data_IF_818486751181
#
_entry.id   IF_818486751181
#
_cell.length_a   1.000
_cell.length_b   1.000
_cell.length_c   1.000
_cell.angle_alpha   90.00
_cell.angle_beta   90.00
_cell.angle_gamma   90.00
#
_symmetry.space_group_name_H-M   'P 1'
#
loop_
_entity.id
_entity.type
_entity.pdbx_description
1 polymer ?
#
# COMPACT_ATOMS: atom_id res chain seq x y z
N UNK A 1 1.19 -1.84 -23.14
CA UNK A 1 1.30 -2.15 -24.23
C UNK A 1 2.69 -1.93 -25.07
N UNK A 2 3.29 -0.86 -24.44
CA UNK A 2 4.49 -0.76 -25.42
C UNK A 2 5.44 -2.34 -24.95
N UNK A 3 5.81 -2.38 -23.66
CA UNK A 3 6.50 -3.74 -22.79
C UNK A 3 5.70 -5.03 -24.02
N UNK A 4 4.59 -4.98 -23.72
CA UNK A 4 3.76 -6.29 -24.56
C UNK A 4 4.61 -6.76 -25.99
N UNK A 5 4.34 -5.43 -26.69
CA UNK A 5 4.71 -5.39 -27.86
C UNK A 5 5.94 -5.55 -28.54
N UNK A 6 7.42 -4.83 -27.80
CA UNK A 6 8.51 -4.98 -27.31
C UNK A 6 8.83 -6.53 -27.21
N UNK A 7 7.96 -7.02 -26.38
CA UNK A 7 8.26 -8.58 -26.12
C UNK A 7 8.04 -9.73 -26.97
N UNK A 8 6.86 -9.33 -27.86
CA UNK A 8 6.34 -10.08 -28.78
C UNK A 8 6.96 -9.97 -30.06
N UNK A 9 8.20 -8.78 -30.71
CA UNK A 9 8.66 -8.40 -31.53
C UNK A 9 10.01 -8.98 -31.17
N UNK A 10 10.62 -9.23 -30.40
CA UNK A 10 11.94 -9.03 -29.67
C UNK A 10 12.36 -10.16 -29.01
N UNK A 11 11.75 -10.89 -28.47
CA UNK A 11 11.95 -12.26 -27.29
C UNK A 11 11.76 -13.48 -28.54
N UNK A 12 11.78 -14.52 -28.09
CA UNK A 12 11.60 -16.00 -28.46
C UNK A 12 10.41 -16.36 -27.47
N UNK A 13 9.68 -15.69 -26.93
CA UNK A 13 8.77 -16.16 -26.26
C UNK A 13 7.66 -16.85 -26.95
N UNK A 14 7.34 -18.37 -26.27
CA UNK A 14 6.00 -18.83 -27.09
C UNK A 14 5.11 -18.43 -26.54
N UNK A 15 4.48 -17.50 -26.09
CA UNK A 15 3.36 -17.31 -25.05
C UNK A 15 3.82 -15.87 -24.45
N UNK A 16 2.81 -15.10 -24.20
CA UNK A 16 3.10 -13.50 -23.37
C UNK A 16 2.00 -13.73 -22.71
N UNK A 17 2.31 -12.96 -21.23
CA UNK A 17 0.82 -13.33 -20.80
C UNK A 17 0.94 -11.83 -19.58
N UNK A 18 -0.01 -11.53 -19.34
CA UNK A 18 -0.37 -9.81 -19.04
C UNK A 18 -0.92 -10.40 -17.64
N UNK A 19 -0.93 -10.76 -16.12
CA UNK A 19 -1.76 -10.73 -15.16
C UNK A 19 -1.20 -9.76 -13.79
N UNK A 20 -2.18 -9.57 -12.92
CA UNK A 20 -1.82 -8.73 -11.55
C UNK A 20 -3.27 -8.91 -11.06
N UNK A 21 -2.81 -8.85 -9.31
CA UNK A 21 -4.36 -8.83 -8.82
C UNK A 21 -3.81 -7.88 -7.32
N UNK A 22 -5.61 -6.99 -6.98
CA UNK A 22 -5.06 -5.99 -6.37
C UNK A 22 -5.02 -6.46 -4.96
N UNK A 23 -4.36 -5.39 -4.64
CA UNK A 23 -4.00 -5.82 -2.52
C UNK A 23 -4.44 -5.83 -1.86
N UNK A 24 -6.08 -5.25 -2.04
CA UNK A 24 -6.88 -5.17 -0.80
C UNK A 24 -8.29 -6.19 -0.93
N UNK A 25 -8.32 -6.71 -2.13
CA UNK A 25 -9.75 -7.74 -2.41
C UNK A 25 -10.98 -7.45 -1.97
N UNK A 26 -11.58 -8.54 -2.00
CA UNK A 26 -12.99 -7.72 -1.26
C UNK A 26 -13.55 -6.70 -0.50
N UNK A 27 -12.84 -6.21 0.21
CA UNK A 27 -13.62 -4.60 0.73
C UNK A 27 -12.70 -3.00 -0.64
N UNK A 28 -11.84 -3.45 -1.46
CA UNK A 28 -11.77 -2.54 -2.35
C UNK A 28 -11.34 -2.85 -3.91
N UNK A 29 -11.48 -3.87 -4.30
CA UNK A 29 -11.98 -4.21 -5.70
C UNK A 29 -11.77 -5.96 -6.04
N UNK A 30 -11.88 -6.35 -7.01
CA UNK A 30 -11.46 -7.77 -7.66
C UNK A 30 -10.27 -7.44 -8.88
N UNK A 31 -9.64 -8.29 -9.38
CA UNK A 31 -8.49 -8.09 -10.39
C UNK A 31 -9.19 -7.79 -11.75
N UNK A 32 -10.26 -7.98 -12.31
CA UNK A 32 -11.28 -7.84 -13.02
C UNK A 32 -11.66 -6.24 -13.22
N UNK A 33 -11.97 -5.49 -12.67
CA UNK A 33 -12.92 -4.63 -12.58
C UNK A 33 -11.47 -3.33 -11.98
N UNK A 34 -10.38 -3.54 -11.98
CA UNK A 34 -9.20 -3.05 -11.41
C UNK A 34 -8.67 -2.41 -12.98
N UNK A 35 -8.31 -4.10 -13.98
CA UNK A 35 -7.84 -4.43 -15.13
C UNK A 35 -8.72 -3.43 -16.18
N UNK A 36 -10.08 -3.14 -15.74
CA UNK A 36 -10.97 -2.50 -17.24
C UNK A 36 -10.72 -0.55 -16.65
N UNK A 37 -10.66 -0.62 -15.22
CA UNK A 37 -10.71 0.66 -14.86
C UNK A 37 -9.36 1.51 -15.05
N UNK A 38 -8.64 0.99 -15.24
CA UNK A 38 -6.51 1.25 -15.68
C UNK A 38 -6.77 1.11 -16.83
N UNK A 39 -7.67 0.40 -17.41
CA UNK A 39 -7.24 0.45 -18.97
C UNK A 39 -6.56 -0.90 -19.45
N UNK A 40 -5.63 -1.52 -18.06
CA UNK A 40 -4.23 -2.29 -18.56
C UNK A 40 -5.03 -3.62 -19.63
N UNK A 41 -6.41 -4.32 -19.65
CA UNK A 41 -6.64 -5.09 -20.37
C UNK A 41 -6.42 -4.89 -21.68
N UNK A 42 -6.87 -3.41 -21.95
CA UNK A 42 -6.94 -3.17 -23.43
C UNK A 42 -5.61 -2.59 -23.97
N UNK A 43 -5.00 -2.06 -22.46
CA UNK A 43 -3.10 -1.69 -23.15
C UNK A 43 -2.59 -3.41 -23.65
N UNK A 44 -2.74 -4.50 -22.54
CA UNK A 44 -2.16 -5.40 -23.03
C UNK A 44 -2.63 -6.09 -24.48
N UNK A 45 -4.19 -6.10 -24.65
CA UNK A 45 -4.71 -6.70 -25.81
C UNK A 45 -3.60 -6.03 -27.46
N UNK A 46 -3.82 -4.45 -26.85
CA UNK A 46 -3.23 -3.66 -28.08
C UNK A 46 -1.94 -3.97 -28.12
N UNK A 47 -0.98 -4.44 -27.46
CA UNK A 47 0.43 -4.68 -27.48
C UNK A 47 0.44 -5.95 -27.89
N UNK A 48 -0.39 -6.81 -27.89
CA UNK A 48 -0.24 -8.15 -28.93
C UNK A 48 -0.25 -9.46 -27.57
N UNK A 49 -0.74 -9.39 -26.44
CA UNK A 49 -0.56 -10.17 -25.28
C UNK A 49 -1.00 -11.29 -25.66
N UNK A 50 -0.62 -12.69 -25.93
CA UNK A 50 -1.80 -14.12 -26.04
C UNK A 50 -2.69 -14.45 -24.77
N UNK A 51 -2.74 -13.88 -23.80
CA UNK A 51 -3.40 -13.64 -22.36
C UNK A 51 -3.82 -12.80 -21.75
N UNK A 52 -4.71 -12.34 -21.08
CA UNK A 52 -4.68 -11.43 -19.89
C UNK A 52 -5.34 -12.46 -19.11
N UNK A 53 -4.82 -12.70 -17.74
CA UNK A 53 -5.31 -13.29 -16.96
C UNK A 53 -5.43 -12.65 -15.23
N UNK A 54 -6.63 -12.64 -14.60
CA UNK A 54 -6.82 -12.15 -13.44
C UNK A 54 -6.24 -13.00 -12.23
N UNK A 55 -5.27 -13.17 -11.77
CA UNK A 55 -5.11 -13.90 -10.62
C UNK A 55 -5.96 -14.57 -9.98
N UNK A 56 -6.52 -13.60 -9.36
CA UNK A 56 -7.89 -13.90 -8.14
C UNK A 56 -8.95 -14.77 -8.80
N UNK A 57 -9.05 -15.00 -10.17
CA UNK A 57 -9.36 -16.20 -11.19
C UNK A 57 -8.65 -17.54 -11.06
N UNK A 58 -7.56 -18.15 -10.74
CA UNK A 58 -6.25 -18.99 -10.61
C UNK A 58 -6.24 -19.56 -9.45
N UNK A 59 -5.90 -21.07 -10.03
CA UNK A 59 -5.04 -21.78 -8.96
C UNK A 59 -4.10 -21.39 -8.16
N UNK A 60 -3.89 -21.60 -6.59
CA UNK A 60 -2.81 -21.06 -6.06
C UNK A 60 -1.71 -22.60 -5.21
N UNK A 61 -0.85 -22.61 -4.70
CA UNK A 61 0.48 -23.35 -4.47
C UNK A 61 0.91 -22.72 -3.78
N UNK A 62 0.83 -23.59 -2.24
CA UNK A 62 1.86 -23.55 -1.18
C UNK A 62 3.12 -23.41 -1.32
N UNK A 63 3.86 -22.65 -0.43
CA UNK A 63 4.84 -22.42 -0.74
C UNK A 63 5.88 -22.17 0.91
N UNK A 64 6.52 -22.83 1.10
CA UNK A 64 7.46 -22.17 2.44
C UNK A 64 8.76 -21.61 1.53
N UNK A 65 8.88 -20.69 2.55
CA UNK A 65 9.73 -19.43 2.47
C UNK A 65 11.14 -19.87 3.01
N UNK A 66 11.86 -20.05 2.04
CA UNK A 66 13.35 -20.40 2.68
C UNK A 66 13.95 -19.28 3.04
N UNK A 67 14.63 -18.95 4.09
CA UNK A 67 15.51 -17.82 4.55
C UNK A 67 14.30 -16.76 4.78
N UNK A 68 13.18 -16.69 5.12
CA UNK A 68 12.34 -15.82 5.64
C UNK A 68 11.93 -15.23 6.74
N UNK A 69 12.31 -14.10 7.16
CA UNK A 69 12.17 -13.91 8.82
C UNK A 69 10.82 -14.08 9.21
N UNK A 70 10.16 -12.98 8.74
CA UNK A 70 8.81 -12.78 9.36
C UNK A 70 7.73 -14.14 8.48
N UNK A 71 7.36 -13.53 6.99
CA UNK A 71 6.58 -14.64 6.08
C UNK A 71 6.81 -15.74 5.90
N UNK A 72 6.87 -16.92 6.50
CA UNK A 72 7.72 -18.14 6.33
C UNK A 72 6.85 -19.17 5.26
N UNK A 73 5.59 -18.58 5.01
CA UNK A 73 4.46 -19.38 4.39
C UNK A 73 3.54 -18.96 3.84
N UNK A 74 3.82 -18.34 2.21
CA UNK A 74 2.83 -18.03 1.60
C UNK A 74 1.82 -18.96 0.78
N UNK A 75 0.60 -18.71 0.14
CA UNK A 75 0.09 -18.89 -0.94
C UNK A 75 0.12 -18.32 -2.28
N UNK A 76 0.50 -18.79 -3.03
CA UNK A 76 0.90 -18.29 -4.44
C UNK A 76 -0.35 -18.78 -5.70
N UNK A 77 -0.31 -17.15 -6.51
CA UNK A 77 -0.77 -17.89 -7.70
C UNK A 77 -0.02 -18.38 -8.71
N UNK A 78 -0.36 -19.49 -8.67
CA UNK A 78 0.24 -20.65 -9.31
C UNK A 78 0.56 -20.27 -11.12
N UNK A 79 -0.29 -19.57 -11.75
CA UNK A 79 0.29 -18.70 -13.48
C UNK A 79 1.46 -18.26 -13.13
N UNK A 80 1.87 -17.49 -11.87
CA UNK A 80 3.58 -16.61 -11.40
C UNK A 80 4.37 -17.36 -11.57
N UNK A 81 4.03 -18.64 -11.11
CA UNK A 81 5.13 -20.13 -10.83
C UNK A 81 5.48 -20.96 -11.92
N UNK A 82 4.52 -21.30 -12.51
CA UNK A 82 4.35 -22.31 -13.92
C UNK A 82 5.43 -20.81 -15.11
N UNK A 83 5.40 -19.32 -15.16
CA UNK A 83 6.05 -18.78 -15.99
C UNK A 83 7.17 -19.01 -16.02
N UNK A 84 8.20 -19.07 -17.31
CA UNK A 84 9.20 -19.27 -17.51
C UNK A 84 10.11 -18.57 -17.09
N UNK A 85 9.99 -16.56 -17.37
CA UNK A 85 9.74 -15.53 -17.18
C UNK A 85 8.92 -14.42 -16.99
N UNK A 86 9.47 -14.23 -15.84
CA UNK A 86 8.74 -13.27 -15.37
C UNK A 86 9.16 -11.25 -15.23
N UNK A 87 9.06 -10.58 -15.82
CA UNK A 87 9.49 -9.10 -15.81
C UNK A 87 7.64 -8.45 -15.07
N UNK A 88 8.70 -8.03 -14.50
CA UNK A 88 8.47 -6.88 -13.12
C UNK A 88 7.68 -5.68 -13.53
N UNK A 89 6.18 -4.87 -13.55
CA UNK A 89 5.85 -3.54 -14.42
C UNK A 89 5.58 -3.25 -13.13
N UNK A 90 6.24 -2.17 -12.35
CA UNK A 90 5.76 -1.14 -11.22
C UNK A 90 5.30 0.24 -11.41
N UNK A 91 4.78 0.61 -11.13
CA UNK A 91 4.79 1.99 -11.07
C UNK A 91 5.76 3.10 -9.95
N UNK A 92 6.26 3.95 -10.62
CA UNK A 92 6.85 4.96 -9.75
C UNK A 92 5.89 5.84 -9.22
N UNK A 93 6.09 5.65 -7.42
CA UNK A 93 4.80 6.33 -6.99
C UNK A 93 5.35 6.25 -5.27
N UNK A 94 4.80 7.07 -4.63
CA UNK A 94 5.33 7.42 -3.09
C UNK A 94 4.06 6.49 -2.87
N UNK A 95 4.11 6.56 -1.54
CA UNK A 95 2.64 5.52 -0.40
C UNK A 95 3.04 5.41 0.46
N UNK A 96 2.00 6.12 1.61
CA UNK A 96 1.87 5.70 2.92
C UNK A 96 2.08 5.15 3.82
N UNK A 97 2.00 3.65 3.34
CA UNK A 97 2.37 2.69 4.42
C UNK A 97 3.71 2.08 3.97
N UNK A 98 4.44 2.18 2.49
CA UNK A 98 5.53 1.76 2.11
C UNK A 98 6.60 2.95 2.05
N UNK A 99 6.70 3.76 2.12
CA UNK A 99 7.23 5.18 1.35
C UNK A 99 6.65 4.99 0.01
N UNK A 100 7.40 4.41 -0.63
CA UNK A 100 7.41 4.03 -2.36
C UNK A 100 6.53 2.77 -2.34
N UNK A 101 6.10 2.78 -3.78
CA UNK A 101 5.69 1.54 -4.46
C UNK A 101 6.74 0.71 -5.32
N UNK A 102 6.94 1.00 -6.16
CA UNK A 102 8.26 0.03 -6.86
C UNK A 102 8.41 -1.52 -6.57
N UNK A 103 9.32 -2.04 -7.21
CA UNK A 103 9.22 -3.70 -8.08
C UNK A 103 9.06 -4.34 -6.77
N UNK A 104 9.74 -4.32 -5.70
CA UNK A 104 9.57 -5.22 -4.65
C UNK A 104 8.10 -5.72 -4.28
N UNK A 105 7.21 -4.05 -4.09
CA UNK A 105 5.63 -4.32 -3.53
C UNK A 105 5.10 -5.26 -4.35
N UNK A 106 5.34 -5.15 -5.36
CA UNK A 106 4.58 -5.90 -6.31
C UNK A 106 4.32 -7.85 -6.33
N UNK A 107 5.24 -8.32 -5.18
CA UNK A 107 5.23 -9.51 -4.41
C UNK A 107 4.07 -9.33 -3.34
N UNK A 108 3.41 -8.70 -3.07
CA UNK A 108 2.29 -8.58 -2.60
C UNK A 108 1.23 -8.73 -3.30
N UNK A 109 0.99 -8.68 -4.98
CA UNK A 109 0.01 -8.98 -5.56
C UNK A 109 -0.07 -10.78 -6.16
N UNK A 110 1.34 -11.04 -5.71
CA UNK A 110 1.26 -12.18 -6.30
C UNK A 110 0.97 -13.85 -5.47
N UNK A 111 0.41 -13.06 -4.05
CA UNK A 111 -0.44 -13.62 -3.00
C UNK A 111 -2.38 -13.74 -3.23
N UNK A 112 -2.87 -14.61 -2.59
CA UNK A 112 -4.08 -14.68 -2.56
C UNK A 112 -5.19 -13.52 -1.54
N UNK A 113 -6.17 -12.93 -1.50
CA UNK A 113 -7.15 -12.25 -0.79
C UNK A 113 -7.30 -13.24 -0.10
N UNK A 114 -6.99 -14.04 0.99
CA UNK A 114 -7.45 -14.76 2.18
C UNK A 114 -7.36 -14.61 3.79
N UNK A 115 -8.58 -14.30 3.71
CA UNK A 115 -9.19 -13.96 5.12
C UNK A 115 -9.45 -15.57 6.08
N UNK A 116 -9.32 -15.75 7.17
CA UNK A 116 -9.38 -13.85 8.42
C UNK A 116 -7.69 -14.17 9.09
N UNK A 117 -6.64 -14.99 8.45
CA UNK A 117 -5.55 -14.79 9.75
C UNK A 117 -4.12 -15.25 8.50
N UNK A 118 -3.58 -15.82 7.39
CA UNK A 118 -2.94 -16.30 7.08
C UNK A 118 -1.91 -15.72 6.19
N UNK A 119 -2.53 -14.97 4.92
CA UNK A 119 -2.15 -14.55 3.64
C UNK A 119 -1.70 -12.94 3.52
N UNK A 120 -2.22 -12.72 2.48
CA UNK A 120 -2.05 -10.72 2.09
C UNK A 120 -2.48 -9.84 3.32
N UNK A 121 -3.38 -9.77 3.84
CA UNK A 121 -3.70 -9.37 5.53
C UNK A 121 -2.55 -9.17 6.00
N UNK A 122 -2.00 -10.82 6.63
CA UNK A 122 -0.83 -11.13 7.11
C UNK A 122 0.37 -9.97 6.47
N UNK A 123 0.61 -9.99 5.09
CA UNK A 123 1.61 -9.66 4.47
C UNK A 123 1.14 -7.55 4.37
N UNK A 124 -0.08 -7.40 4.59
CA UNK A 124 -0.25 -6.04 4.47
C UNK A 124 -0.04 -4.99 6.18
N UNK A 125 0.05 -6.05 7.08
CA UNK A 125 0.31 -5.94 8.68
C UNK A 125 1.33 -4.68 8.40
N UNK A 126 1.91 -4.42 9.75
CA UNK A 126 3.16 -4.16 10.12
C UNK A 126 4.25 -4.97 9.50
N UNK A 127 5.55 -4.36 9.88
CA UNK A 127 7.02 -4.73 9.33
C UNK A 127 6.78 -5.33 7.78
N UNK A 128 5.30 -4.29 6.73
CA UNK A 128 5.29 -4.42 5.90
C UNK A 128 6.60 -4.88 4.55
N UNK A 129 7.77 -4.02 5.16
CA UNK A 129 9.08 -3.96 4.19
C UNK A 129 9.81 -5.21 4.00
N UNK A 130 9.91 -5.90 5.33
CA UNK A 130 10.46 -7.36 5.76
C UNK A 130 9.34 -8.19 4.81
N UNK A 131 7.96 -8.07 5.25
CA UNK A 131 7.55 -9.38 4.54
C UNK A 131 7.54 -9.36 2.79
N UNK A 132 7.84 -8.20 2.13
CA UNK A 132 7.86 -7.53 1.10
C UNK A 132 9.02 -8.50 0.76
N UNK A 133 10.50 -8.34 1.84
CA UNK A 133 11.43 -9.12 1.19
C UNK A 133 11.44 -10.44 1.08
N UNK A 134 10.72 -10.98 2.11
CA UNK A 134 10.13 -12.43 2.77
C UNK A 134 9.61 -13.13 1.03
N UNK A 135 8.77 -12.42 0.77
CA UNK A 135 7.97 -12.80 -0.52
C UNK A 135 8.57 -12.66 -1.72
N UNK A 136 9.62 -11.68 -2.09
CA UNK A 136 10.45 -12.03 -3.09
C UNK A 136 11.45 -12.96 -3.63
N UNK A 137 12.08 -13.38 -2.15
CA UNK A 137 12.67 -15.23 -2.22
C UNK A 137 11.72 -16.04 -3.01
N UNK A 138 10.65 -15.72 -2.50
CA UNK A 138 9.97 -17.17 -3.80
C UNK A 138 10.50 -17.32 -5.27
N UNK A 139 10.53 -16.06 -5.68
CA UNK A 139 11.14 -16.07 -6.82
C UNK A 139 11.12 -14.69 -7.05
N UNK A 140 12.93 -14.54 -7.89
CA UNK A 140 13.14 -12.87 -8.32
C UNK A 140 12.49 -12.81 -9.37
N UNK A 141 12.37 -11.50 -9.93
CA UNK A 141 12.04 -11.02 -11.37
C UNK A 141 13.22 -11.44 -12.45
N UNK A 142 13.03 -11.84 -13.68
CA UNK A 142 13.87 -11.89 -14.68
C UNK A 142 14.33 -10.74 -15.27
N UNK A 143 13.36 -9.83 -15.11
CA UNK A 143 13.31 -7.71 -15.35
C UNK A 143 12.50 -7.05 -14.59
N UNK A 144 12.82 -6.04 -14.13
CA UNK A 144 12.22 -5.14 -13.56
C UNK A 144 12.23 -4.02 -14.75
N UNK A 145 11.04 -3.34 -15.08
CA UNK A 145 11.01 -2.02 -15.63
C UNK A 145 9.91 -1.16 -14.97
N UNK A 146 10.25 -0.14 -14.50
CA UNK A 146 9.61 0.56 -13.34
C UNK A 146 9.22 1.77 -14.90
N UNK A 147 7.63 1.78 -14.95
CA UNK A 147 6.77 2.84 -15.29
C UNK A 147 6.88 4.34 -14.49
N UNK A 148 7.88 5.35 -15.27
CA UNK A 148 8.32 6.12 -14.69
C UNK A 148 7.79 7.72 -15.37
N UNK A 149 6.68 7.42 -16.87
CA UNK A 149 6.41 8.20 -17.28
C UNK A 149 5.65 9.64 -16.72
N UNK A 150 4.51 8.57 -16.02
CA UNK A 150 4.41 9.69 -15.38
C UNK A 150 3.83 9.00 -13.73
N UNK A 151 4.82 9.95 -12.57
CA UNK A 151 4.97 8.88 -10.90
C UNK A 151 4.21 9.79 -10.28
N UNK A 152 3.51 9.64 -9.05
CA UNK A 152 3.08 9.61 -7.82
C UNK A 152 3.96 10.47 -7.15
N UNK A 153 3.63 11.57 -6.76
CA UNK A 153 4.58 12.09 -5.26
C UNK A 153 2.85 12.60 -4.54
N UNK A 154 3.55 12.77 -2.66
CA UNK A 154 2.75 13.19 -2.12
C UNK A 154 1.71 12.05 -1.41
N UNK A 155 0.57 12.29 -0.85
CA UNK A 155 0.11 11.55 0.07
C UNK A 155 -0.79 10.50 -0.89
N UNK A 156 0.09 9.30 -1.75
CA UNK A 156 -0.33 8.03 -2.24
C UNK A 156 -1.02 7.32 -1.27
N UNK A 157 -1.07 6.40 -1.45
CA UNK A 157 -2.33 6.09 -3.23
C UNK A 157 -3.34 6.66 -3.35
N UNK A 158 -3.55 7.21 -2.72
CA UNK A 158 -5.43 8.01 -3.44
C UNK A 158 -4.99 9.38 -2.99
N UNK A 159 -4.48 9.73 -2.47
CA UNK A 159 -4.45 11.42 -2.40
C UNK A 159 -3.25 11.69 -2.66
N UNK A 160 -2.78 11.81 -3.55
CA UNK A 160 -0.94 11.57 -4.03
C UNK A 160 -1.58 12.71 -5.24
N UNK A 161 -0.36 13.77 -5.99
CA UNK A 161 -0.38 14.24 -7.24
C UNK A 161 0.32 13.73 -8.17
N UNK A 162 0.16 13.73 -9.55
CA UNK A 162 0.84 13.36 -10.83
C UNK A 162 2.14 14.35 -11.23
N UNK A 163 3.08 13.48 -11.23
CA UNK A 163 4.77 14.18 -11.59
C UNK A 163 5.11 13.48 -12.77
N UNK A 164 5.06 14.52 -14.03
CA UNK A 164 6.13 14.14 -15.10
C UNK A 164 7.64 13.98 -14.93
N UNK A 165 7.88 12.89 -15.44
CA UNK A 165 9.31 11.92 -15.61
C UNK A 165 9.58 11.75 -16.97
N UNK A 166 8.85 11.31 -17.58
CA UNK A 166 9.22 10.87 -19.07
C UNK A 166 10.38 9.89 -19.13
N UNK A 167 10.34 8.63 -18.01
CA UNK A 167 11.60 7.98 -17.55
C UNK A 167 10.96 6.42 -17.85
N UNK A 168 11.94 5.63 -18.27
CA UNK A 168 11.83 4.37 -17.64
C UNK A 168 12.95 3.85 -17.07
N UNK A 169 13.12 2.99 -15.88
CA UNK A 169 13.73 2.45 -15.43
C UNK A 169 14.06 1.09 -15.44
N UNK A 170 14.93 0.47 -16.01
CA UNK A 170 15.30 -0.85 -16.13
C UNK A 170 16.01 -2.06 -15.43
N UNK A 171 15.74 -2.94 -15.36
CA UNK A 171 17.45 -3.84 -15.25
C UNK A 171 17.21 -4.94 -14.36
N UNK A 172 17.94 -6.23 -14.11
CA UNK A 172 17.72 -7.75 -14.10
C UNK A 172 17.84 -8.39 -12.28
N UNK A 173 18.15 -6.82 -11.19
CA UNK A 173 18.49 -6.75 -10.51
C UNK A 173 17.31 -6.03 -9.80
N UNK A 174 15.82 -6.49 -8.71
CA UNK A 174 14.97 -5.26 -8.75
C UNK A 174 15.25 -5.03 -7.67
N UNK A 175 16.35 -5.11 -6.52
CA UNK A 175 16.69 -4.49 -5.35
C UNK A 175 17.69 -2.95 -5.82
N UNK A 176 18.71 -3.21 -6.91
CA UNK A 176 19.19 -2.11 -7.71
C UNK A 176 18.78 -1.02 -8.42
N UNK A 177 17.27 -2.04 -9.27
CA UNK A 177 15.91 -1.11 -9.93
C UNK A 177 15.22 0.03 -8.65
N UNK A 178 14.80 -0.53 -7.58
CA UNK A 178 14.18 0.15 -7.06
C UNK A 178 15.14 1.24 -6.32
N UNK A 179 16.42 0.72 -5.94
CA UNK A 179 17.45 1.91 -5.21
C UNK A 179 17.76 3.09 -6.19
N UNK A 180 18.14 2.93 -7.40
CA UNK A 180 18.02 3.59 -8.72
C UNK A 180 16.58 4.48 -8.05
N UNK A 181 15.76 4.06 -8.27
CA UNK A 181 14.63 4.89 -9.13
C UNK A 181 13.93 5.09 -7.78
N UNK A 182 14.20 4.83 -6.23
CA UNK A 182 14.02 6.12 -5.43
C UNK A 182 15.11 6.90 -5.24
N UNK A 183 16.11 6.60 -5.15
CA UNK A 183 17.10 7.64 -5.51
C UNK A 183 16.83 8.80 -6.37
N UNK A 184 16.20 8.82 -7.76
CA UNK A 184 15.63 9.56 -8.87
C UNK A 184 14.30 10.47 -8.04
N UNK A 185 13.82 9.43 -7.24
CA UNK A 185 12.60 10.25 -6.53
C UNK A 185 12.98 11.51 -5.23
N UNK A 186 14.11 11.23 -5.28
CA UNK A 186 14.98 12.00 -3.84
C UNK A 186 14.78 11.38 -2.79
N UNK A 187 14.93 9.94 -2.56
CA UNK A 187 14.70 9.02 -1.31
C UNK A 187 16.17 8.24 -1.44
N UNK A 188 16.67 8.29 -0.25
CA UNK A 188 17.70 7.23 -0.22
C UNK A 188 17.23 5.86 0.60
N UNK A 189 18.24 4.92 -0.62
CA UNK A 189 17.45 3.34 -0.14
C UNK A 189 16.97 2.92 0.61
N UNK A 190 18.11 2.96 2.03
CA UNK A 190 17.86 2.55 3.59
C UNK A 190 16.95 3.12 3.98
N UNK A 191 15.92 4.61 3.74
CA UNK A 191 14.81 5.15 4.02
C UNK A 191 13.51 4.39 3.33
N UNK A 192 14.16 3.18 2.65
CA UNK A 192 12.51 2.38 1.68
C UNK A 192 13.20 0.97 2.75
N UNK A 193 11.85 0.84 3.60
CA UNK A 193 11.80 -1.08 3.97
C UNK A 193 12.05 -1.94 3.54
N UNK A 194 11.56 -2.12 2.55
CA UNK A 194 11.67 -3.11 1.30
C UNK A 194 13.00 -3.37 0.69
N UNK A 195 13.46 -2.21 0.57
CA UNK A 195 14.77 -2.20 -0.59
C UNK A 195 15.90 -2.54 0.68
N UNK A 196 15.83 -1.80 1.86
CA UNK A 196 16.81 -1.79 2.94
C UNK A 196 16.58 -3.17 3.44
N UNK A 197 15.34 -4.10 3.18
CA UNK A 197 15.51 -5.79 3.46
C UNK A 197 15.67 -6.50 2.85
N UNK A 198 15.59 -6.26 1.74
CA UNK A 198 16.00 -7.55 0.70
C UNK A 198 17.22 -6.73 0.31
N UNK A 199 17.92 -5.70 0.40
CA UNK A 199 19.48 -5.61 0.03
C UNK A 199 20.18 -6.00 0.81
N UNK A 200 19.83 -5.57 2.49
CA UNK A 200 20.73 -6.34 3.72
C UNK A 200 20.88 -7.71 3.70
N UNK A 201 19.72 -8.21 2.70
CA UNK A 201 19.78 -9.75 3.50
C UNK A 201 20.47 -10.34 1.97
N UNK A 202 20.95 -9.69 1.21
CA UNK A 202 21.56 -10.08 -0.04
C UNK A 202 20.66 -10.42 -1.12
N UNK A 203 19.48 -9.78 -1.38
CA UNK A 203 18.58 -10.56 -2.29
C UNK A 203 18.85 -9.71 -3.87
N UNK A 204 19.85 -8.76 -3.44
CA UNK A 204 20.25 -8.22 -4.63
C UNK A 204 20.95 -6.66 -4.23
N UNK A 205 21.78 -5.90 -5.01
CA UNK A 205 22.24 -4.69 -4.50
C UNK A 205 21.53 -3.06 -3.87
N UNK A 206 22.31 -2.87 -3.11
CA UNK A 206 21.44 -1.33 -2.73
C UNK A 206 21.88 -0.52 -2.48
N UNK A 207 23.48 -0.96 -2.64
CA UNK A 207 24.61 0.23 -2.85
C UNK A 207 24.50 1.36 -4.26
N UNK A 208 24.11 2.41 -4.60
CA UNK A 208 24.64 2.86 -5.57
C UNK A 208 25.74 2.52 -6.36
N UNK A 209 26.66 2.89 -5.25
CA UNK A 209 27.99 2.88 -5.90
C UNK A 209 28.54 1.52 -6.73
N UNK A 210 28.00 0.91 -6.55
CA UNK A 210 28.03 -0.63 -7.48
C UNK A 210 27.19 -1.24 -8.24
N UNK A 211 26.17 -0.01 -8.40
CA UNK A 211 25.37 -0.38 -9.62
C UNK A 211 25.69 0.42 -10.87
N UNK A 212 25.83 -0.12 -11.64
CA UNK A 212 26.28 0.13 -13.27
C UNK A 212 25.16 1.15 -13.62
N UNK A 213 25.07 2.13 -13.47
CA UNK A 213 23.75 2.67 -14.57
C UNK A 213 23.83 3.48 -15.70
N UNK A 214 23.65 2.89 -17.18
CA UNK A 214 23.42 3.00 -18.09
C UNK A 214 22.90 4.00 -18.86
N UNK A 215 23.01 4.84 -19.30
CA UNK A 215 22.03 6.07 -19.31
C UNK A 215 21.86 7.68 -18.93
N UNK A 216 20.96 7.89 -18.32
CA UNK A 216 21.23 9.50 -17.86
C UNK A 216 21.49 9.19 -15.90
N UNK A 217 21.84 9.45 -15.94
CA UNK A 217 23.32 9.84 -14.47
C UNK A 217 21.74 10.18 -13.29
N UNK A 218 21.57 9.44 -12.11
CA UNK A 218 20.59 9.74 -11.26
C UNK A 218 20.46 11.25 -10.81
N UNK A 219 21.50 12.02 -11.05
CA UNK A 219 21.50 13.08 -10.78
C UNK A 219 20.96 14.17 -11.79
N UNK A 220 21.27 13.82 -12.65
CA UNK A 220 20.24 14.87 -14.00
C UNK A 220 18.86 14.56 -14.17
N UNK A 221 18.16 13.40 -13.65
CA UNK A 221 16.79 13.09 -13.66
C UNK A 221 16.38 13.48 -12.20
N UNK A 222 17.06 13.57 -11.32
CA UNK A 222 16.28 13.42 -10.07
C UNK A 222 15.06 14.69 -9.58
N UNK A 223 14.26 14.71 -9.23
CA UNK A 223 12.99 15.47 -8.92
C UNK A 223 12.90 15.16 -7.56
N UNK A 224 13.24 15.60 -6.43
CA UNK A 224 12.91 15.86 -5.08
C UNK A 224 10.91 15.68 -4.73
N UNK A 225 10.39 14.11 -4.65
CA UNK A 225 8.94 14.05 -4.63
C UNK A 225 8.52 14.91 -3.39
N UNK A 226 7.25 15.27 -3.46
CA UNK A 226 6.60 15.37 -2.09
C UNK A 226 6.57 13.91 -1.12
N UNK A 227 6.79 13.60 0.14
CA UNK A 227 7.08 12.81 0.72
C UNK A 227 5.51 12.69 1.69
N UNK A 228 5.37 11.34 1.56
CA UNK A 228 4.02 10.92 2.28
C UNK A 228 4.02 11.38 3.90
N UNK A 229 2.85 12.03 4.96
CA UNK A 229 2.95 11.53 6.28
C UNK A 229 1.72 10.74 6.55
N UNK A 230 2.30 9.68 7.73
CA UNK A 230 1.27 8.73 8.49
C UNK A 230 0.64 8.92 9.41
N UNK A 231 1.26 10.14 10.00
CA UNK A 231 0.65 10.93 11.27
C UNK A 231 -0.93 11.52 11.22
N UNK A 232 -1.98 11.02 11.57
CA UNK A 232 -3.34 12.03 11.13
C UNK A 232 -3.37 13.06 12.40
N UNK A 233 -2.48 13.13 13.68
CA UNK A 233 -2.94 14.01 14.58
C UNK A 233 -2.93 15.53 14.04
N UNK A 234 -3.77 16.34 14.51
CA UNK A 234 -3.85 17.70 14.26
C UNK A 234 -4.00 18.20 12.74
N UNK A 235 -3.92 17.23 11.72
CA UNK A 235 -4.63 17.17 10.80
C UNK A 235 -5.43 17.82 9.77
N UNK A 236 -6.78 17.84 10.36
CA UNK A 236 -7.65 18.08 10.29
C UNK A 236 -8.77 18.99 11.24
N UNK A 237 -9.00 19.78 10.92
CA UNK A 237 -9.78 20.98 12.14
C UNK A 237 -10.93 19.93 12.37
N UNK A 238 -12.09 19.76 13.61
CA UNK A 238 -12.94 18.83 14.00
C UNK A 238 -12.67 17.14 13.53
N UNK A 239 -11.63 16.80 13.26
CA UNK A 239 -11.17 15.72 13.57
C UNK A 239 -10.36 15.01 14.17
N UNK A 240 -10.66 15.13 15.52
CA UNK A 240 -9.38 14.55 17.16
C UNK A 240 -9.08 13.35 16.69
N UNK A 241 -7.90 13.23 16.33
CA UNK A 241 -7.38 11.89 16.81
C UNK A 241 -6.38 12.03 18.03
N UNK A 242 -6.84 11.01 19.13
CA UNK A 242 -6.55 10.58 20.30
C UNK A 242 -5.74 9.16 20.12
N UNK A 243 -4.48 9.19 19.75
CA UNK A 243 -3.78 7.79 19.03
C UNK A 243 -2.28 8.04 19.93
N UNK A 244 -1.93 7.26 20.88
CA UNK A 244 -0.99 6.59 21.67
C UNK A 244 -0.54 5.20 21.44
N UNK A 245 0.79 4.67 21.79
CA UNK A 245 0.87 3.70 22.03
C UNK A 245 0.33 2.39 21.13
N UNK A 246 0.42 2.89 19.89
CA UNK A 246 -0.31 2.49 18.85
C UNK A 246 0.36 1.99 18.16
N UNK A 247 0.66 0.89 16.83
CA UNK A 247 1.50 0.76 15.87
C UNK A 247 1.24 1.53 14.46
N UNK A 248 2.33 1.29 13.87
CA UNK A 248 2.77 2.23 12.86
C UNK A 248 1.20 2.04 11.41
N UNK A 249 1.08 0.82 11.84
CA UNK A 249 -0.52 0.34 10.64
C UNK A 249 -1.52 1.31 11.04
N UNK A 250 -2.11 1.71 12.70
CA UNK A 250 -2.80 2.31 12.94
C UNK A 250 -3.20 3.98 12.40
N UNK A 251 -1.78 4.50 12.88
CA UNK A 251 -1.55 5.48 12.23
C UNK A 251 -1.90 5.98 10.62
N UNK A 252 -1.13 5.02 9.98
CA UNK A 252 -1.07 5.02 8.61
C UNK A 252 -2.75 4.81 7.75
N UNK A 253 -3.57 3.86 8.20
CA UNK A 253 -4.58 3.81 7.92
C UNK A 253 -5.94 4.74 8.22
N UNK A 254 -5.69 4.82 9.82
CA UNK A 254 -6.67 6.05 10.25
C UNK A 254 -6.12 7.68 9.29
N UNK A 255 -5.09 7.60 9.09
CA UNK A 255 -4.62 9.00 8.07
C UNK A 255 -4.94 8.58 6.77
N UNK A 256 -4.96 7.72 6.48
CA UNK A 256 -5.46 7.70 4.78
C UNK A 256 -7.08 7.84 4.32
N UNK A 257 -7.64 6.89 6.03
CA UNK A 257 -9.28 6.94 5.84
C UNK A 257 -9.48 9.09 5.81
N UNK A 258 -8.62 9.68 6.32
CA UNK A 258 -8.95 11.05 6.93
C UNK A 258 -8.57 11.96 5.37
N UNK A 259 -7.96 11.39 5.04
CA UNK A 259 -7.63 12.29 3.61
C UNK A 259 -8.36 11.96 2.68
N UNK A 260 -8.89 10.73 2.48
CA UNK A 260 -9.86 10.06 1.69
C UNK A 260 -11.15 10.95 2.07
N UNK A 261 -11.71 10.69 3.14
CA UNK A 261 -12.95 11.08 3.61
C UNK A 261 -12.46 13.28 2.80
N UNK A 262 -11.63 13.93 2.99
CA UNK A 262 -11.02 15.49 3.24
C UNK A 262 -11.29 15.67 0.98
N UNK A 263 -11.29 14.22 0.56
CA UNK A 263 -11.07 14.69 -1.32
C UNK A 263 -12.48 13.83 -1.27
N UNK A 264 -13.00 13.69 -0.82
CA UNK A 264 -14.57 13.22 -0.68
C UNK A 264 -15.59 14.03 -1.76
N UNK A 265 -15.19 15.66 -1.64
CA UNK A 265 -15.96 16.67 -1.68
C UNK A 265 -16.74 17.25 -0.74
N UNK A 266 -16.86 16.59 0.08
CA UNK A 266 -17.76 16.84 1.02
C UNK A 266 -17.13 18.44 1.88
N UNK A 267 -18.32 19.08 1.96
CA UNK A 267 -17.59 20.69 2.81
C UNK A 267 -17.62 20.39 4.31
N UNK A 268 -16.24 20.45 4.60
CA UNK A 268 -15.99 20.27 6.33
C UNK A 268 -16.86 21.34 6.59
N UNK A 269 -17.02 22.18 6.50
CA UNK A 269 -17.97 23.25 7.56
C UNK A 269 -19.15 23.07 7.96
N UNK A 270 -19.08 22.64 7.02
CA UNK A 270 -21.43 22.18 7.45
C UNK A 270 -20.97 20.98 7.73
N UNK A 271 -20.19 19.92 7.63
CA UNK A 271 -20.08 18.96 7.89
C UNK A 271 -20.27 19.00 9.33
N UNK A 272 -18.93 19.75 10.07
CA UNK A 272 -19.06 20.13 11.56
C UNK A 272 -20.40 20.51 11.96
N UNK A 273 -20.94 21.34 11.53
CA UNK A 273 -22.26 21.90 11.96
C UNK A 273 -23.36 21.39 11.93
N UNK A 274 -23.63 20.15 11.16
CA UNK A 274 -24.58 19.39 11.54
C UNK A 274 -24.23 17.66 12.23
N UNK A 275 -22.78 17.49 12.30
CA UNK A 275 -22.40 16.48 12.69
C UNK A 275 -21.87 16.65 14.10
N UNK A 276 -21.33 17.49 14.13
CA UNK A 276 -20.44 18.14 15.15
C UNK A 276 -18.74 17.43 14.81
N UNK A 277 -17.98 17.53 16.04
CA UNK A 277 -17.07 17.29 15.90
C UNK A 277 -16.64 15.65 15.91
N UNK A 278 -15.53 15.09 15.56
CA UNK A 278 -15.10 13.73 15.61
C UNK A 278 -13.84 13.52 16.03
N UNK A 279 -14.55 12.23 16.95
CA UNK A 279 -13.25 11.94 17.89
C UNK A 279 -12.73 10.37 17.18
N UNK A 280 -11.13 10.19 16.69
CA UNK A 280 -11.14 8.90 16.57
C UNK A 280 -9.71 8.51 17.65
N UNK A 281 -9.94 7.68 18.23
CA UNK A 281 -9.38 6.55 19.21
C UNK A 281 -8.28 5.72 19.13
N UNK A 282 -7.27 5.44 19.06
CA UNK A 282 -6.21 3.81 18.96
C UNK A 282 -5.20 3.59 19.71
N UNK A 283 -4.85 2.11 20.27
CA UNK A 283 -3.86 2.11 21.15
C UNK A 283 -4.30 2.91 22.51
N UNK A 284 -3.10 2.42 23.44
CA UNK A 284 -3.08 2.47 24.81
C UNK A 284 -2.92 4.30 24.87
N UNK A 285 -4.03 5.10 25.86
CA UNK A 285 -4.23 6.28 25.43
C UNK A 285 -4.11 6.82 27.07
N UNK A 286 -2.92 7.21 27.90
CA UNK A 286 -2.79 6.87 29.55
C UNK A 286 -3.60 7.99 30.13
N UNK A 287 -3.57 9.55 30.16
CA UNK A 287 -3.77 10.46 30.01
C UNK A 287 -4.77 11.08 29.37
N UNK A 288 -5.70 10.35 28.72
CA UNK A 288 -6.85 10.45 28.10
C UNK A 288 -7.92 11.23 29.20
N UNK A 289 -8.75 12.36 28.66
CA UNK A 289 -10.09 13.25 29.26
C UNK A 289 -11.15 12.75 28.56
N UNK A 290 -12.09 12.28 29.28
CA UNK A 290 -13.06 11.38 28.34
C UNK A 290 -14.06 12.23 28.25
N UNK A 291 -13.93 13.11 29.11
CA UNK A 291 -15.05 14.64 28.52
C UNK A 291 -14.72 14.81 27.11
N UNK A 292 -13.61 15.06 26.41
CA UNK A 292 -13.33 15.24 25.00
C UNK A 292 -14.66 14.62 24.27
N UNK A 293 -15.09 13.40 24.59
CA UNK A 293 -15.97 12.96 23.89
C UNK A 293 -17.59 12.93 24.03
N UNK A 294 -17.79 14.24 24.71
CA UNK A 294 -18.67 14.82 25.51
C UNK A 294 -19.74 14.97 24.00
N UNK A 295 -21.00 14.50 23.68
CA UNK A 295 -22.05 15.01 22.52
C UNK A 295 -21.21 15.16 21.14
N UNK A 296 -20.09 13.93 20.83
CA UNK A 296 -19.16 13.88 19.82
C UNK A 296 -19.35 12.54 19.14
N UNK A 297 -19.12 12.64 17.89
CA UNK A 297 -19.34 10.57 17.15
C UNK A 297 -17.77 10.40 17.15
N UNK A 298 -17.68 9.10 18.13
CA UNK A 298 -16.03 8.26 18.22
C UNK A 298 -16.38 7.33 17.60
N UNK A 299 -14.97 6.96 17.31
CA UNK A 299 -14.71 5.81 16.41
C UNK A 299 -13.55 5.37 16.90
N UNK A 300 -13.64 4.26 17.69
CA UNK A 300 -12.63 3.37 18.08
C UNK A 300 -11.67 2.51 17.47
N UNK A 301 -10.40 2.80 17.17
CA UNK A 301 -10.06 1.54 16.07
C UNK A 301 -8.97 0.54 16.75
N UNK A 302 -9.29 -0.70 16.31
CA UNK A 302 -8.26 -2.12 16.58
C UNK A 302 -9.17 -2.09 18.28
N UNK A 303 -8.54 -3.67 18.33
CA UNK A 303 -8.66 -4.05 20.26
C UNK A 303 -7.70 -3.42 20.76
N UNK A 304 -6.20 -2.93 20.34
CA UNK A 304 -5.36 -2.98 21.26
C UNK A 304 -5.42 -1.77 22.19
N UNK A 305 -6.55 -0.66 22.53
CA UNK A 305 -7.09 -0.01 23.66
C UNK A 305 -7.34 -0.83 24.70
N UNK A 306 -7.76 -1.92 24.78
CA UNK A 306 -8.27 -3.03 25.56
C UNK A 306 -6.88 -3.81 26.54
N UNK A 307 -6.13 -3.61 25.66
CA UNK A 307 -4.73 -4.07 26.47
C UNK A 307 -4.14 -3.17 27.29
N UNK A 308 -4.35 -1.96 27.17
CA UNK A 308 -3.87 -0.60 27.97
C UNK A 308 -4.12 -0.39 29.68
N UNK A 309 -3.78 0.15 30.43
CA UNK A 309 -4.77 0.76 31.68
C UNK A 309 -5.60 1.88 31.41
N UNK A 310 -5.34 2.43 30.21
CA UNK A 310 -6.24 3.58 29.72
C UNK A 310 -8.09 2.74 29.51
N UNK A 311 -7.74 1.99 29.80
CA UNK A 311 -9.26 1.36 28.67
C UNK A 311 -10.24 1.66 29.68
N UNK A 312 -10.42 1.83 31.19
CA UNK A 312 -11.94 2.44 31.70
C UNK A 312 -12.12 4.04 31.53
N UNK A 313 -11.00 4.98 31.01
CA UNK A 313 -11.10 6.01 30.32
C UNK A 313 -11.81 6.18 28.98
N UNK A 314 -11.18 5.24 28.34
CA UNK A 314 -11.86 4.89 26.94
C UNK A 314 -13.36 4.50 27.23
N UNK A 315 -13.76 3.62 27.58
CA UNK A 315 -15.08 2.73 27.97
C UNK A 315 -15.69 4.33 28.32
N UNK A 316 -15.19 5.12 29.37
CA UNK A 316 -16.11 6.32 29.88
C UNK A 316 -15.77 7.38 28.51
N UNK A 317 -15.18 7.54 27.98
CA UNK A 317 -15.51 8.43 26.74
C UNK A 317 -16.47 7.98 26.08
N UNK A 318 -16.67 6.35 25.78
CA UNK A 318 -17.48 6.09 24.97
C UNK A 318 -19.08 5.73 25.24
N UNK A 319 -18.93 5.77 26.51
CA UNK A 319 -20.53 5.81 27.28
C UNK A 319 -20.75 7.54 27.46
N UNK A 320 -19.96 8.76 27.22
CA UNK A 320 -20.39 9.93 27.14
C UNK A 320 -20.62 10.32 25.42
N UNK A 321 -20.14 9.72 24.53
CA UNK A 321 -20.07 10.39 23.42
C UNK A 321 -21.98 10.16 22.72
N UNK A 322 -22.24 10.80 21.67
CA UNK A 322 -23.27 10.82 21.13
C UNK A 322 -23.34 9.69 20.27
N UNK A 323 -22.54 8.98 19.97
CA UNK A 323 -22.26 7.80 19.09
C UNK A 323 -20.97 7.29 18.96
N UNK A 324 -21.06 6.00 19.08
CA UNK A 324 -19.61 5.18 19.10
C UNK A 324 -19.79 4.12 17.69
N UNK A 325 -18.98 4.22 17.21
CA UNK A 325 -18.74 3.16 15.82
C UNK A 325 -16.92 2.35 16.52
N UNK A 326 -17.17 1.15 16.51
CA UNK A 326 -16.22 0.16 16.87
C UNK A 326 -15.42 -0.68 15.61
N UNK A 327 -14.02 -0.45 15.48
CA UNK A 327 -13.63 -1.43 14.66
C UNK A 327 -12.69 -2.12 14.87
N UNK A 328 -13.03 -3.62 15.84
CA UNK A 328 -12.50 -4.56 16.18
C UNK A 328 -11.32 -4.96 15.11
N UNK A 329 -10.05 -5.97 15.88
CA UNK A 329 -9.60 -6.65 15.45
C UNK A 329 -7.70 -5.64 15.46
N UNK A 330 -6.59 -6.24 15.26
CA UNK A 330 -5.55 -5.57 14.83
C UNK A 330 -6.08 -5.02 13.86
N UNK A 331 -6.33 -3.61 13.61
CA UNK A 331 -6.76 -2.68 12.36
C UNK A 331 -6.71 -3.24 11.10
N UNK A 332 -7.12 -4.19 10.21
CA UNK A 332 -6.36 -4.28 9.19
C UNK A 332 -6.73 -2.72 8.03
N UNK A 333 -5.90 -3.45 7.05
CA UNK A 333 -6.40 -2.43 5.89
C UNK A 333 -7.92 -1.40 5.22
N UNK A 334 -8.56 -2.28 6.24
CA UNK A 334 -9.70 -2.26 5.78
C UNK A 334 -10.36 -0.84 6.71
N UNK A 335 -9.95 -0.81 8.11
CA UNK A 335 -10.45 0.83 8.48
C UNK A 335 -10.22 1.83 7.50
N UNK A 336 -8.96 1.46 6.91
CA UNK A 336 -9.05 3.01 5.66
C UNK A 336 -10.34 3.55 5.39
N UNK A 337 -10.77 1.91 4.37
CA UNK A 337 -11.84 2.15 3.72
C UNK A 337 -13.58 2.34 4.36
N UNK A 338 -13.85 1.67 5.84
CA UNK A 338 -14.50 1.65 6.48
C UNK A 338 -14.90 3.00 7.28
N UNK A 339 -13.24 3.42 8.09
CA UNK A 339 -13.54 4.82 8.80
C UNK A 339 -14.07 5.98 7.68
N UNK A 340 -13.40 5.63 6.77
CA UNK A 340 -13.89 6.49 5.60
C UNK A 340 -15.38 6.73 5.11
N UNK A 341 -15.59 5.45 4.92
CA UNK A 341 -17.22 5.41 4.41
C UNK A 341 -18.32 5.77 5.05
N UNK A 342 -18.13 5.61 6.86
CA UNK A 342 -18.69 5.76 7.77
C UNK A 342 -18.62 7.13 8.44
N UNK A 343 -17.71 7.98 7.92
CA UNK A 343 -17.30 9.51 8.17
C UNK A 343 -18.52 10.35 6.77
N UNK A 344 -18.20 9.42 5.66
CA UNK A 344 -19.23 9.85 4.54
C UNK A 344 -21.19 9.57 4.96
N UNK A 345 -21.15 8.61 5.42
CA UNK A 345 -22.45 8.33 5.83
C UNK A 345 -23.10 9.44 6.76
N UNK A 346 -21.83 9.19 7.85
CA UNK A 346 -22.04 10.84 8.76
C UNK A 346 -22.47 11.90 8.12
N UNK A 347 -21.75 12.23 7.65
CA UNK A 347 -21.85 13.75 6.20
C UNK A 347 -23.20 13.82 5.98
N UNK A 348 -23.81 12.09 5.08
CA UNK A 348 -25.13 12.27 4.78
C UNK A 348 -26.11 12.54 5.92
N UNK A 349 -26.25 12.06 7.50
CA UNK A 349 -26.89 12.20 8.05
C UNK A 349 -27.21 10.52 8.37
N UNK A 350 -26.80 9.42 8.19
CA UNK A 350 -27.44 7.94 7.89
C UNK A 350 -26.60 7.49 9.23
#
# INVERSE_FOLDING_TARGET
>A
EAVVSYVKKNSKAGKVVVGDNPSLGMHVGRAKPAFKDSKMEEAAKLGGADEVIYFDEHDVVAVEIEGAKLFKHATVFKPFMDADVVINLPKMKVHLAGTVTLGLKNWNGIIPNCHPNDQQQGAHRIELGQKMADMYRIRHADLTIVDSVIGMEGQGPHAGSPIEMNLMIAGTDTVAVDSVACSIMGFEPMEIPAIRCAGTEGQGEIDLAKIDVVGNSIESVMKHFKRPGGDPIGMYAGLTCVMQQTCPGCFVNVRGALDSFALSGIDMNKFLEKSGEVVVIAGGVPDFDPQICVDKNVFICGDCWELFPSVDKVKEGAALAKSVTYYPGCAPVYIFAQLNADLQKLAAGK
#
